data_IF_330104061420
#
_entry.id   IF_330104061420
#
_cell.length_a   1.000
_cell.length_b   1.000
_cell.length_c   1.000
_cell.angle_alpha   90.00
_cell.angle_beta   90.00
_cell.angle_gamma   90.00
#
_symmetry.space_group_name_H-M   'P 1'
#
loop_
_entity.id
_entity.type
_entity.pdbx_description
1 polymer ?
#
# COMPACT_ATOMS: atom_id res chain seq x y z
N UNK A 1 13.94 16.16 -7.17
CA UNK A 1 15.17 15.03 -8.17
C UNK A 1 14.11 13.73 -7.83
N UNK A 2 13.62 13.31 -9.25
CA UNK A 2 12.40 12.30 -9.24
C UNK A 2 13.23 10.47 -8.96
N UNK A 3 12.57 9.68 -8.04
CA UNK A 3 13.42 8.46 -7.92
C UNK A 3 12.78 7.27 -8.22
N UNK A 4 13.74 6.47 -9.30
CA UNK A 4 13.46 5.96 -10.57
C UNK A 4 12.30 4.71 -10.45
N UNK A 5 12.17 4.34 -9.36
CA UNK A 5 11.11 3.26 -8.21
C UNK A 5 11.58 2.06 -9.34
N UNK A 6 12.67 1.37 -9.42
CA UNK A 6 13.02 0.40 -10.71
C UNK A 6 12.37 -0.63 -10.25
N UNK A 7 12.08 -1.19 -8.74
CA UNK A 7 11.27 -2.24 -7.90
C UNK A 7 9.94 -2.17 -8.74
N UNK A 8 9.57 -1.12 -8.75
CA UNK A 8 7.73 -0.81 -9.46
C UNK A 8 7.87 -1.22 -11.16
N UNK A 9 9.11 -0.64 -12.07
CA UNK A 9 9.31 -0.27 -13.19
C UNK A 9 9.52 -1.60 -13.90
N UNK A 10 10.34 -2.44 -13.35
CA UNK A 10 10.99 -4.11 -13.52
C UNK A 10 9.84 -4.52 -13.68
N UNK A 11 8.66 -4.48 -12.76
CA UNK A 11 7.30 -5.25 -12.76
C UNK A 11 6.25 -5.02 -13.75
N UNK A 12 6.14 -3.34 -13.97
CA UNK A 12 5.51 -3.14 -14.74
C UNK A 12 5.99 -3.34 -16.34
N UNK A 13 7.21 -3.07 -16.73
CA UNK A 13 7.77 -3.22 -18.09
C UNK A 13 7.42 -5.07 -19.02
N UNK A 14 7.43 -5.75 -18.28
CA UNK A 14 6.45 -6.80 -19.01
C UNK A 14 5.18 -6.95 -19.78
N UNK A 15 4.37 -5.83 -18.83
CA UNK A 15 3.06 -5.74 -19.55
C UNK A 15 3.30 -4.12 -20.14
N UNK A 16 3.88 -3.40 -20.36
CA UNK A 16 4.08 -2.44 -21.55
C UNK A 16 3.46 -2.88 -22.92
N UNK A 17 2.75 -2.12 -23.69
CA UNK A 17 2.26 -2.71 -24.83
C UNK A 17 1.62 -3.64 -25.05
N UNK A 18 1.20 -4.56 -24.11
CA UNK A 18 0.21 -5.33 -24.15
C UNK A 18 -1.26 -5.55 -23.31
N UNK A 19 -2.10 -6.09 -24.16
CA UNK A 19 -3.22 -5.78 -23.73
C UNK A 19 -4.25 -5.59 -22.06
N UNK A 20 -3.60 -6.29 -21.14
CA UNK A 20 -4.01 -6.14 -19.77
C UNK A 20 -4.00 -4.48 -19.62
N UNK A 21 -5.07 -3.84 -18.75
CA UNK A 21 -4.77 -2.52 -18.21
C UNK A 21 -3.83 -2.49 -16.86
N UNK A 22 -2.99 -1.35 -16.62
CA UNK A 22 -2.23 -1.80 -15.88
C UNK A 22 -2.99 -0.34 -14.73
N UNK A 23 -3.59 -1.10 -13.66
CA UNK A 23 -3.87 -0.31 -12.37
C UNK A 23 -3.05 -0.16 -11.40
N UNK A 24 -2.45 0.82 -10.82
CA UNK A 24 -1.89 1.65 -10.31
C UNK A 24 -2.55 1.86 -9.05
N UNK A 25 -2.54 1.40 -7.80
CA UNK A 25 -3.21 1.30 -6.48
C UNK A 25 -2.60 1.54 -5.49
N UNK A 26 -2.86 1.84 -4.21
CA UNK A 26 -2.07 2.03 -3.19
C UNK A 26 -2.19 3.54 -2.11
N UNK A 27 -2.57 3.83 -1.30
CA UNK A 27 -2.77 4.86 -0.40
C UNK A 27 -2.38 6.13 -0.97
N UNK A 28 -3.42 7.43 -0.79
CA UNK A 28 -3.22 8.67 -1.25
C UNK A 28 -1.87 8.79 -0.58
N UNK A 29 -1.15 9.77 -2.11
CA UNK A 29 0.34 10.32 -1.71
C UNK A 29 1.64 9.57 -1.47
N UNK A 30 0.76 7.86 -2.09
CA UNK A 30 2.22 7.16 -2.50
C UNK A 30 2.76 7.24 -3.31
N UNK A 31 2.67 8.20 -4.37
CA UNK A 31 3.21 8.73 -5.70
C UNK A 31 2.83 8.05 -6.98
N UNK A 32 1.40 7.57 -6.94
CA UNK A 32 0.71 6.91 -8.08
C UNK A 32 0.88 7.78 -9.06
N UNK A 33 0.64 8.90 -9.39
CA UNK A 33 0.57 9.48 -10.51
C UNK A 33 2.28 10.16 -10.90
N UNK A 34 2.96 10.43 -10.09
CA UNK A 34 4.39 9.93 -10.40
C UNK A 34 5.26 8.58 -11.27
N UNK A 35 3.95 7.93 -10.91
CA UNK A 35 4.63 5.98 -11.42
C UNK A 35 4.07 6.06 -13.12
N UNK A 36 3.37 6.91 -12.84
CA UNK A 36 2.62 7.61 -14.89
C UNK A 36 3.54 8.36 -15.49
N UNK A 37 3.86 9.22 -14.70
CA UNK A 37 4.93 10.05 -15.30
C UNK A 37 5.90 9.28 -15.62
N UNK A 38 6.60 8.37 -14.80
CA UNK A 38 7.88 7.32 -14.94
C UNK A 38 8.04 6.41 -15.92
N UNK A 39 6.60 5.62 -16.32
CA UNK A 39 6.06 4.92 -17.39
C UNK A 39 6.31 5.95 -18.41
N UNK A 40 5.87 7.14 -18.95
CA UNK A 40 5.27 7.94 -19.75
C UNK A 40 6.73 8.37 -20.22
N UNK A 41 7.43 8.60 -19.28
CA UNK A 41 9.14 9.24 -19.51
C UNK A 41 10.57 7.71 -20.16
N UNK A 42 9.85 6.52 -19.55
CA UNK A 42 10.41 5.24 -20.14
C UNK A 42 10.19 5.02 -21.41
N UNK A 43 8.91 5.33 -22.13
CA UNK A 43 8.04 5.19 -23.07
C UNK A 43 8.54 6.57 -23.97
N UNK A 44 9.02 7.37 -23.83
CA UNK A 44 9.53 8.29 -24.16
C UNK A 44 10.92 8.08 -24.87
N UNK A 45 11.35 7.52 -23.61
CA UNK A 45 13.41 7.23 -24.10
C UNK A 45 12.87 5.93 -24.93
N UNK A 46 11.97 5.20 -24.80
CA UNK A 46 12.16 3.81 -26.01
C UNK A 46 11.62 4.41 -27.26
N UNK A 47 11.50 5.60 -27.56
CA UNK A 47 10.72 6.27 -28.96
C UNK A 47 9.64 6.29 -29.53
N UNK A 48 8.95 6.05 -28.47
CA UNK A 48 7.22 6.68 -29.03
C UNK A 48 6.83 7.91 -28.65
N UNK A 49 6.10 8.73 -29.89
CA UNK A 49 6.06 10.40 -29.82
C UNK A 49 5.23 10.59 -28.92
N UNK A 50 5.44 11.91 -27.78
CA UNK A 50 4.47 12.46 -27.32
C UNK A 50 3.30 12.73 -27.76
N UNK A 51 2.81 12.82 -28.89
CA UNK A 51 1.78 12.86 -29.74
C UNK A 51 1.11 11.68 -29.60
N UNK A 52 1.37 10.27 -28.83
CA UNK A 52 0.76 8.70 -28.82
C UNK A 52 0.08 9.17 -27.39
N UNK A 53 0.61 10.15 -26.60
CA UNK A 53 -0.07 9.70 -25.08
C UNK A 53 -1.14 10.72 -25.15
N UNK A 54 -2.40 10.24 -24.25
CA UNK A 54 -3.28 11.12 -23.98
C UNK A 54 -3.35 10.70 -22.18
N UNK A 55 -3.52 12.19 -21.62
CA UNK A 55 -3.08 12.35 -19.82
C UNK A 55 -4.44 13.41 -19.29
N UNK A 56 -5.31 12.37 -18.89
CA UNK A 56 -6.55 13.15 -17.30
C UNK A 56 -5.78 12.72 -16.43
N UNK A 57 -6.04 13.79 -15.85
CA UNK A 57 -5.96 13.45 -14.00
C UNK A 57 -7.64 14.10 -13.87
N UNK A 58 -8.71 13.39 -12.99
CA UNK A 58 -9.95 13.77 -12.70
C UNK A 58 -9.89 14.36 -11.66
N UNK A 59 -9.10 14.63 -10.73
CA UNK A 59 -9.56 15.91 -9.67
C UNK A 59 -8.91 16.86 -9.88
N UNK A 60 -8.30 17.10 -11.52
CA UNK A 60 -7.92 18.31 -12.11
C UNK A 60 -9.42 19.17 -12.19
N UNK A 61 -9.90 20.68 -12.01
CA UNK A 61 -10.91 20.97 -12.31
C UNK A 61 -11.07 21.21 -13.46
N UNK A 62 -10.25 21.71 -14.70
CA UNK A 62 -10.13 21.46 -16.39
C UNK A 62 -10.96 20.28 -16.15
N UNK A 63 -10.76 18.86 -15.91
CA UNK A 63 -11.05 17.78 -16.38
C UNK A 63 -12.40 17.59 -16.02
N UNK A 64 -13.54 18.02 -15.37
CA UNK A 64 -14.61 18.00 -14.52
C UNK A 64 -15.51 17.57 -15.80
N UNK A 65 -15.62 18.09 -17.12
CA UNK A 65 -16.54 17.79 -17.88
C UNK A 65 -16.42 16.49 -18.31
N UNK A 66 -15.23 16.09 -18.03
CA UNK A 66 -14.96 14.20 -18.51
C UNK A 66 -14.93 13.10 -17.59
N UNK A 67 -15.86 13.72 -16.22
CA UNK A 67 -16.17 13.09 -14.86
C UNK A 67 -17.61 12.16 -15.31
N UNK A 68 -17.85 11.65 -16.83
CA UNK A 68 -18.65 10.32 -17.24
C UNK A 68 -18.16 9.97 -18.72
N UNK A 69 -18.69 8.75 -18.26
CA UNK A 69 -18.23 7.68 -19.43
C UNK A 69 -18.46 8.20 -20.66
N UNK A 70 -19.68 8.75 -20.90
CA UNK A 70 -20.13 9.13 -22.37
C UNK A 70 -19.29 10.55 -22.82
N UNK A 71 -19.00 11.27 -21.53
CA UNK A 71 -18.16 12.56 -22.15
C UNK A 71 -16.34 12.31 -22.34
N UNK A 72 -15.85 11.14 -21.37
CA UNK A 72 -14.60 10.91 -21.70
C UNK A 72 -14.38 10.00 -23.03
N UNK A 73 -15.66 8.99 -23.02
CA UNK A 73 -15.60 8.30 -24.59
C UNK A 73 -15.62 8.69 -25.80
N UNK A 74 -16.41 10.34 -25.73
CA UNK A 74 -16.30 11.06 -26.58
C UNK A 74 -15.04 11.76 -27.00
N UNK A 75 -14.68 12.53 -25.96
CA UNK A 75 -13.46 12.83 -25.66
C UNK A 75 -12.18 12.01 -26.46
N UNK A 76 -11.76 10.54 -26.13
CA UNK A 76 -10.66 10.19 -26.38
C UNK A 76 -11.17 9.68 -27.75
N UNK A 77 -12.39 9.05 -28.65
CA UNK A 77 -12.17 8.70 -29.87
C UNK A 77 -11.83 10.14 -30.73
N UNK A 78 -12.23 11.21 -30.49
CA UNK A 78 -11.71 12.29 -30.92
C UNK A 78 -10.64 12.73 -30.94
N UNK A 79 -9.38 12.24 -30.00
CA UNK A 79 -8.25 12.59 -29.84
C UNK A 79 -7.60 11.67 -30.39
N UNK A 80 -8.01 10.55 -30.54
CA UNK A 80 -7.47 9.19 -31.11
C UNK A 80 -7.76 9.45 -33.09
N UNK A 81 -8.33 9.99 -33.18
CA UNK A 81 -8.69 9.88 -35.39
C UNK A 81 -7.56 10.62 -35.76
N UNK A 82 -6.55 11.54 -35.15
CA UNK A 82 -5.57 12.29 -35.80
C UNK A 82 -4.35 11.27 -34.99
N UNK A 83 -3.72 10.25 -34.17
CA UNK A 83 -3.20 9.95 -33.92
C UNK A 83 -2.58 8.19 -34.89
N UNK A 84 -1.60 8.20 -34.98
CA UNK A 84 -0.86 7.06 -36.02
C UNK A 84 -0.47 6.05 -35.12
N UNK A 85 -0.98 4.68 -34.99
CA UNK A 85 0.14 3.34 -34.31
C UNK A 85 -1.12 3.52 -32.98
N UNK A 86 -0.15 3.07 -32.20
CA UNK A 86 -0.69 2.60 -30.88
C UNK A 86 -1.20 3.82 -29.76
N UNK A 87 -1.72 3.97 -29.24
CA UNK A 87 -2.38 5.10 -28.46
C UNK A 87 -1.84 5.20 -26.86
N UNK A 88 -1.53 5.53 -26.20
CA UNK A 88 -0.89 5.27 -24.39
C UNK A 88 -2.20 6.22 -23.96
N UNK A 89 -2.99 5.46 -23.40
CA UNK A 89 -3.96 6.11 -22.26
C UNK A 89 -3.49 6.55 -20.87
N UNK A 90 -3.46 7.31 -20.47
CA UNK A 90 -2.90 7.43 -18.66
C UNK A 90 -3.87 8.65 -17.99
N UNK A 91 -4.97 7.43 -17.25
CA UNK A 91 -6.01 8.35 -15.95
C UNK A 91 -5.36 8.30 -14.86
N UNK A 92 -5.45 9.28 -14.08
CA UNK A 92 -5.17 9.45 -13.12
C UNK A 92 -6.21 9.91 -12.26
N UNK A 93 -6.59 8.71 -11.25
CA UNK A 93 -7.88 9.06 -10.34
C UNK A 93 -9.06 8.39 -10.75
N UNK A 94 -9.40 7.63 -12.15
CA UNK A 94 -10.48 7.35 -12.59
C UNK A 94 -11.61 7.36 -12.16
N UNK A 95 -11.64 6.54 -10.66
CA UNK A 95 -12.75 6.56 -9.74
C UNK A 95 -13.81 8.25 -10.02
N UNK A 96 -13.45 8.94 -10.08
CA UNK A 96 -14.24 10.17 -10.23
C UNK A 96 -14.95 10.12 -11.36
N UNK A 97 -14.87 9.26 -12.46
CA UNK A 97 -15.48 9.61 -13.60
C UNK A 97 -16.62 8.33 -13.29
N UNK A 98 -17.97 8.54 -13.56
CA UNK A 98 -18.45 7.62 -13.39
C UNK A 98 -19.08 7.12 -14.37
N UNK A 99 -19.35 5.48 -14.05
CA UNK A 99 -19.60 4.08 -14.84
C UNK A 99 -18.08 4.00 -16.04
N UNK A 100 -16.88 4.11 -15.45
CA UNK A 100 -15.58 4.73 -16.25
C UNK A 100 -15.19 3.22 -16.86
N UNK A 101 -15.85 2.00 -16.38
CA UNK A 101 -15.39 0.55 -16.70
C UNK A 101 -15.69 -0.02 -17.78
N UNK A 102 -17.09 0.77 -17.91
CA UNK A 102 -17.82 0.64 -19.55
C UNK A 102 -16.98 1.29 -20.62
N UNK A 103 -16.21 2.64 -20.09
CA UNK A 103 -15.58 3.38 -21.22
C UNK A 103 -14.35 2.73 -21.80
N UNK A 104 -13.38 2.71 -20.37
CA UNK A 104 -12.29 1.89 -20.24
C UNK A 104 -12.34 0.30 -21.38
N UNK A 105 -13.52 -0.62 -21.15
CA UNK A 105 -13.76 -2.03 -22.00
C UNK A 105 -13.86 -1.12 -23.22
N UNK A 106 -14.98 -0.30 -24.00
CA UNK A 106 -14.40 0.22 -24.84
C UNK A 106 -13.59 0.21 -25.78
N UNK A 107 -12.66 1.24 -24.71
CA UNK A 107 -11.27 1.85 -25.51
C UNK A 107 -10.47 0.72 -25.72
N UNK A 108 -10.71 -0.40 -24.97
CA UNK A 108 -9.94 -1.24 -25.30
C UNK A 108 -10.36 -2.74 -26.39
N UNK A 109 -11.38 -2.56 -26.71
CA UNK A 109 -11.84 -3.37 -27.59
C UNK A 109 -11.65 -2.52 -29.03
N UNK A 110 -12.06 -1.59 -28.92
CA UNK A 110 -12.16 -0.16 -30.54
C UNK A 110 -10.64 0.05 -30.81
N UNK A 111 -9.97 0.75 -29.72
CA UNK A 111 -8.25 1.36 -29.94
C UNK A 111 -7.26 0.05 -30.49
N UNK A 112 -6.26 0.09 -30.60
CA UNK A 112 -5.02 0.01 -30.89
C UNK A 112 -4.23 1.14 -29.22
N UNK A 113 -4.12 0.59 -27.93
CA UNK A 113 -3.86 1.30 -26.64
C UNK A 113 -3.74 0.42 -26.22
N UNK A 114 -3.01 1.08 -25.09
CA UNK A 114 -2.23 0.78 -24.15
C UNK A 114 -2.43 1.56 -22.28
N UNK A 115 -3.67 1.18 -21.84
CA UNK A 115 -4.13 1.74 -20.97
C UNK A 115 -3.49 1.61 -19.39
N UNK A 116 -3.67 2.68 -18.81
CA UNK A 116 -2.70 3.06 -16.96
C UNK A 116 -3.50 3.90 -16.64
N UNK A 117 -4.29 3.01 -15.47
CA UNK A 117 -5.07 3.80 -14.40
C UNK A 117 -4.46 3.91 -13.39
N UNK A 118 -4.84 4.93 -12.49
CA UNK A 118 -4.52 4.88 -10.91
C UNK A 118 -5.92 5.28 -10.03
N UNK A 119 -5.86 4.83 -9.08
CA UNK A 119 -6.64 5.08 -7.63
C UNK A 119 -6.59 4.91 -6.49
N UNK A 120 -7.00 5.65 -5.36
CA UNK A 120 -6.76 5.40 -4.17
C UNK A 120 -7.24 4.38 -3.00
N UNK A 121 -8.10 3.89 -4.19
CA UNK A 121 -8.92 2.78 -3.05
C UNK A 121 -8.85 1.74 -3.84
N UNK A 122 -8.67 -0.27 -2.72
CA UNK A 122 -9.11 -0.95 -3.27
C UNK A 122 -10.36 -1.44 -4.00
N UNK A 123 -11.65 -0.53 -3.94
CA UNK A 123 -12.71 -0.88 -4.56
C UNK A 123 -12.77 -0.81 -5.96
N UNK A 124 -12.01 0.20 -6.71
CA UNK A 124 -10.88 0.56 -7.68
C UNK A 124 -11.41 -0.94 -8.41
N UNK A 125 -11.48 -2.26 -8.01
CA UNK A 125 -10.84 -3.64 -8.67
C UNK A 125 -12.43 -4.36 -8.02
N UNK A 126 -13.15 -3.87 -7.29
CA UNK A 126 -14.30 -4.70 -6.65
C UNK A 126 -15.36 -4.67 -7.31
N UNK A 127 -16.22 -5.31 -7.49
CA UNK A 127 -17.54 -5.25 -7.62
C UNK A 127 -17.96 -5.37 -9.16
N UNK A 128 -18.92 -4.48 -9.83
CA UNK A 128 -18.92 -4.68 -11.41
C UNK A 128 -17.62 -4.73 -11.96
N UNK A 129 -16.44 -3.87 -11.45
CA UNK A 129 -15.62 -3.64 -12.07
C UNK A 129 -14.36 -5.57 -12.26
N UNK A 130 -14.65 -6.24 -11.03
CA UNK A 130 -14.33 -7.47 -11.35
C UNK A 130 -15.00 -8.27 -12.01
N UNK A 131 -16.22 -7.89 -12.90
CA UNK A 131 -16.95 -9.03 -13.47
C UNK A 131 -16.79 -7.96 -15.00
N UNK A 132 -16.63 -7.04 -15.17
CA UNK A 132 -16.51 -6.32 -16.59
C UNK A 132 -14.84 -6.48 -17.52
N UNK A 133 -14.08 -6.30 -15.79
CA UNK A 133 -12.40 -6.44 -16.68
C UNK A 133 -11.79 -7.59 -15.79
N UNK A 134 -12.39 -8.76 -15.58
CA UNK A 134 -12.16 -9.88 -15.15
C UNK A 134 -11.01 -10.74 -16.01
N UNK A 135 -10.33 -10.70 -15.41
CA UNK A 135 -8.69 -11.25 -16.53
C UNK A 135 -7.77 -10.38 -17.27
N UNK A 136 -8.22 -9.11 -16.94
CA UNK A 136 -8.17 -8.12 -18.36
C UNK A 136 -7.26 -6.67 -17.81
N UNK A 137 -6.79 -6.87 -16.29
CA UNK A 137 -6.31 -6.05 -15.54
C UNK A 137 -4.91 -6.63 -14.93
N UNK A 138 -3.74 -6.08 -14.40
CA UNK A 138 -2.96 -6.00 -13.61
C UNK A 138 -2.46 -5.23 -12.95
N UNK A 139 -3.02 -5.25 -11.15
CA UNK A 139 -2.63 -4.38 -10.03
C UNK A 139 -1.54 -4.56 -9.68
N UNK A 140 -1.12 -2.97 -9.40
CA UNK A 140 0.44 -2.71 -8.93
C UNK A 140 -0.07 -1.64 -7.63
N UNK A 141 0.27 -2.24 -6.56
CA UNK A 141 0.15 -1.78 -5.58
C UNK A 141 1.38 -0.66 -5.49
N UNK A 142 1.32 0.60 -5.69
CA UNK A 142 2.18 1.67 -5.00
C UNK A 142 2.19 1.89 -3.48
N UNK A 143 3.37 1.46 -2.58
CA UNK A 143 3.54 1.83 -1.59
C UNK A 143 4.15 3.17 -0.83
N UNK A 144 4.04 3.45 0.12
CA UNK A 144 5.30 4.78 0.37
C UNK A 144 6.10 4.21 0.48
N UNK A 145 7.67 5.10 0.20
CA UNK A 145 8.95 4.66 0.17
C UNK A 145 9.24 3.58 0.85
N UNK A 146 10.29 2.14 0.15
CA UNK A 146 10.90 2.26 0.99
C UNK A 146 12.18 2.54 1.72
N UNK A 147 13.33 2.28 2.85
CA UNK A 147 14.37 3.11 3.64
C UNK A 147 14.90 3.06 2.06
N UNK A 148 15.12 2.20 1.16
CA UNK A 148 15.98 2.51 0.54
C UNK A 148 15.47 3.49 -0.42
N UNK A 149 14.71 3.61 -0.82
CA UNK A 149 14.09 4.94 -1.63
C UNK A 149 14.18 6.10 -0.72
N UNK A 150 14.18 6.11 0.19
CA UNK A 150 13.71 7.54 1.34
C UNK A 150 15.28 7.63 1.40
N UNK A 151 16.40 6.75 1.36
CA UNK A 151 17.64 7.10 1.52
C UNK A 151 18.30 7.65 0.61
N UNK A 152 17.88 7.62 -0.70
CA UNK A 152 18.51 7.85 -1.97
C UNK A 152 17.77 9.69 -2.11
N UNK A 153 16.47 9.98 -2.02
CA UNK A 153 15.65 11.31 -1.91
C UNK A 153 16.61 11.98 -0.62
N UNK A 154 16.76 11.32 0.46
CA UNK A 154 17.20 12.07 1.74
C UNK A 154 18.42 12.61 1.58
N UNK A 155 19.50 11.97 0.51
CA UNK A 155 20.66 12.03 0.71
C UNK A 155 21.15 12.94 -0.50
N UNK A 156 19.88 13.05 -1.40
CA UNK A 156 20.29 14.34 -2.52
C UNK A 156 19.89 15.54 -1.84
N UNK A 157 18.82 15.49 -1.06
CA UNK A 157 18.85 17.42 -0.13
C UNK A 157 19.68 17.02 0.77
N UNK A 158 20.14 16.08 1.75
CA UNK A 158 21.05 15.93 2.66
C UNK A 158 22.59 15.15 2.47
N UNK A 159 23.77 16.08 1.46
CA UNK A 159 24.31 14.98 1.02
C UNK A 159 25.68 14.63 1.93
N UNK A 160 26.05 15.02 2.69
CA UNK A 160 26.41 14.82 3.68
C UNK A 160 26.14 13.79 5.11
N UNK A 161 24.60 13.66 5.16
CA UNK A 161 24.12 12.64 5.55
C UNK A 161 24.43 11.06 5.50
N UNK A 162 24.82 10.44 6.70
CA UNK A 162 25.21 8.79 6.75
C UNK A 162 24.38 7.89 6.99
N UNK A 163 24.05 6.71 6.88
CA UNK A 163 23.15 5.77 6.62
C UNK A 163 22.70 5.73 7.53
N UNK A 164 22.71 6.25 8.86
CA UNK A 164 22.31 6.00 9.87
C UNK A 164 21.71 7.23 10.52
N UNK A 165 21.70 8.24 10.30
CA UNK A 165 21.10 9.26 10.04
C UNK A 165 20.05 9.75 9.68
N UNK A 166 20.35 8.77 8.09
CA UNK A 166 18.97 8.60 7.12
C UNK A 166 17.86 7.45 7.91
N UNK A 167 18.25 7.15 8.32
CA UNK A 167 17.22 5.64 8.78
C UNK A 167 16.59 6.62 10.40
N UNK A 168 17.27 6.80 11.25
CA UNK A 168 16.78 7.66 12.43
C UNK A 168 15.70 8.48 11.66
N UNK A 169 15.72 9.50 10.88
CA UNK A 169 14.98 10.65 10.29
C UNK A 169 13.82 9.41 9.58
N UNK A 170 14.22 8.40 8.65
CA UNK A 170 13.19 7.59 8.16
C UNK A 170 12.16 6.77 9.35
N UNK A 171 12.63 6.38 10.52
CA UNK A 171 12.04 6.18 11.68
C UNK A 171 10.81 7.19 12.15
N UNK A 172 11.10 8.50 12.34
CA UNK A 172 10.57 9.32 12.67
C UNK A 172 9.64 9.91 11.55
N UNK A 173 9.81 10.78 10.08
CA UNK A 173 9.24 10.74 9.55
C UNK A 173 8.24 9.95 8.26
N UNK A 174 9.00 8.95 8.32
CA UNK A 174 8.07 8.03 7.41
C UNK A 174 8.82 7.72 6.32
N UNK A 175 8.10 6.65 5.31
CA UNK A 175 8.64 7.04 3.73
C UNK A 175 7.38 8.07 2.44
N UNK A 176 6.45 8.49 3.21
CA UNK A 176 5.90 9.69 2.30
C UNK A 176 6.99 10.17 1.08
N UNK A 177 6.64 10.02 0.39
CA UNK A 177 7.59 10.61 -1.08
C UNK A 177 6.98 12.55 -0.79
N UNK A 178 6.28 12.82 -0.68
CA UNK A 178 6.08 15.11 -0.37
C UNK A 178 6.54 15.15 0.92
N UNK A 179 7.78 14.16 1.73
CA UNK A 179 7.98 14.89 2.80
C UNK A 179 9.80 15.65 2.26
N UNK A 180 9.98 15.36 1.17
CA UNK A 180 11.65 15.36 0.44
C UNK A 180 11.24 17.04 -0.15
N UNK A 181 10.56 17.74 -0.11
CA UNK A 181 9.88 18.87 -0.78
C UNK A 181 9.82 19.84 0.18
N UNK A 182 9.25 19.43 1.55
CA UNK A 182 9.25 19.88 2.86
C UNK A 182 11.11 19.58 3.69
N UNK A 183 11.73 19.37 2.83
CA UNK A 183 13.60 18.87 3.02
C UNK A 183 13.22 18.28 4.39
N UNK A 184 12.39 17.58 4.91
CA UNK A 184 12.20 16.44 6.08
C UNK A 184 12.30 17.42 7.81
N UNK A 185 11.75 18.95 7.24
CA UNK A 185 11.40 19.77 8.31
C UNK A 185 10.40 19.28 9.31
N UNK A 186 10.67 19.06 10.45
CA UNK A 186 9.73 17.98 11.61
C UNK A 186 8.55 18.74 12.06
N UNK A 187 7.82 20.03 11.82
CA UNK A 187 7.13 20.34 11.93
C UNK A 187 5.94 20.75 10.41
N UNK A 188 6.94 21.30 9.05
CA UNK A 188 5.88 21.18 8.14
C UNK A 188 5.42 19.59 7.60
N UNK A 189 6.43 18.64 7.95
CA UNK A 189 6.04 17.30 7.85
C UNK A 189 5.19 16.68 8.61
N UNK A 190 5.18 16.78 10.16
CA UNK A 190 3.75 16.74 11.34
C UNK A 190 2.36 17.08 10.19
N UNK A 191 2.68 18.60 9.77
CA UNK A 191 1.18 18.83 9.55
C UNK A 191 0.90 18.61 8.39
N UNK A 192 1.52 18.15 7.22
CA UNK A 192 1.45 17.41 6.01
C UNK A 192 0.75 15.94 6.23
N UNK A 193 1.25 15.49 6.98
CA UNK A 193 1.15 14.06 7.57
C UNK A 193 -0.15 14.03 8.26
N UNK A 194 -0.79 15.29 9.08
CA UNK A 194 -1.98 15.60 9.86
C UNK A 194 -2.86 15.60 8.83
N UNK A 195 -2.39 16.27 7.87
CA UNK A 195 -3.54 16.74 6.86
C UNK A 195 -3.98 15.69 5.46
N UNK A 196 -2.71 15.03 5.45
CA UNK A 196 -3.11 13.70 4.59
C UNK A 196 -3.96 12.26 5.36
N UNK A 197 -3.49 12.19 6.33
CA UNK A 197 -4.42 11.48 7.08
C UNK A 197 -6.15 11.60 6.98
N UNK A 198 -6.01 13.28 7.37
CA UNK A 198 -7.10 13.66 7.42
C UNK A 198 -8.47 13.35 5.36
N UNK A 199 -7.05 13.67 5.20
CA UNK A 199 -7.71 13.54 3.76
C UNK A 199 -7.78 11.61 3.03
N UNK A 200 -7.27 10.98 3.74
CA UNK A 200 -7.80 9.44 3.79
C UNK A 200 -8.87 9.33 4.42
N UNK A 201 -9.27 9.73 5.62
CA UNK A 201 -10.44 9.10 6.62
C UNK A 201 -11.83 10.25 5.80
N UNK A 202 -11.58 11.33 5.75
CA UNK A 202 -12.86 12.38 5.41
C UNK A 202 -13.30 11.62 3.86
N UNK A 203 -12.33 11.66 2.83
CA UNK A 203 -12.42 11.56 1.38
C UNK A 203 -12.37 9.89 1.07
N UNK A 204 -11.32 9.26 1.19
CA UNK A 204 -11.32 7.89 1.00
C UNK A 204 -12.16 7.03 1.72
N UNK A 205 -12.26 7.17 2.94
CA UNK A 205 -13.20 6.18 3.94
C UNK A 205 -14.68 6.72 4.40
N UNK A 206 -14.41 8.23 4.89
CA UNK A 206 -16.31 8.40 5.42
C UNK A 206 -17.07 9.20 4.12
N UNK A 207 -16.61 9.63 2.89
CA UNK A 207 -17.80 10.07 1.86
C UNK A 207 -17.98 8.82 1.38
N UNK A 208 -16.48 8.00 0.73
CA UNK A 208 -16.78 7.17 0.19
C UNK A 208 -18.04 6.06 0.21
N UNK A 209 -17.75 5.43 1.63
CA UNK A 209 -18.41 4.31 2.12
C UNK A 209 -20.10 4.66 3.21
N UNK A 210 -20.21 6.45 2.77
CA UNK A 210 -21.24 7.09 3.77
C UNK A 210 -21.32 6.89 5.25
N UNK A 211 -20.00 6.87 5.71
CA UNK A 211 -20.18 6.85 6.97
C UNK A 211 -20.65 7.73 8.17
N UNK A 212 -21.72 6.80 8.75
CA UNK A 212 -22.61 7.91 9.86
C UNK A 212 -21.82 8.49 10.95
N UNK A 213 -21.06 7.26 11.50
CA UNK A 213 -20.79 7.47 13.05
C UNK A 213 -19.24 8.19 12.85
N UNK A 214 -18.81 9.23 12.54
CA UNK A 214 -17.52 9.23 12.16
C UNK A 214 -16.55 8.83 13.66
N UNK A 215 -16.81 9.03 14.92
CA UNK A 215 -15.99 9.78 15.97
C UNK A 215 -16.03 8.14 16.08
N UNK A 216 -16.82 7.09 16.12
CA UNK A 216 -16.89 5.62 16.57
C UNK A 216 -15.57 5.29 15.33
N UNK A 217 -15.53 5.94 13.75
CA UNK A 217 -14.59 5.25 13.07
C UNK A 217 -12.82 5.53 13.57
N UNK A 218 -12.81 7.28 13.65
CA UNK A 218 -11.96 7.55 14.31
C UNK A 218 -10.99 6.70 15.62
N UNK A 219 -12.26 6.50 16.18
CA UNK A 219 -11.39 5.72 17.76
C UNK A 219 -11.03 4.06 17.64
N UNK A 220 -11.44 3.30 16.17
CA UNK A 220 -11.45 2.18 15.72
C UNK A 220 -10.09 2.67 15.18
N UNK A 221 -9.90 3.77 14.38
CA UNK A 221 -8.32 4.43 13.71
C UNK A 221 -7.31 4.58 14.75
N UNK A 222 -7.53 5.08 15.24
CA UNK A 222 -6.92 5.34 16.62
C UNK A 222 -6.29 4.27 17.58
N UNK A 223 -7.34 3.41 17.80
CA UNK A 223 -7.01 1.95 18.52
C UNK A 223 -5.62 1.16 17.42
N UNK A 224 -6.34 1.17 16.57
CA UNK A 224 -5.34 -0.16 16.23
C UNK A 224 -4.04 0.53 15.36
N UNK A 225 -3.73 1.93 15.15
CA UNK A 225 -2.63 2.78 15.08
C UNK A 225 -1.72 2.82 15.97
N UNK A 226 -2.60 2.99 17.21
CA UNK A 226 -2.23 2.67 18.60
C UNK A 226 -1.12 1.27 18.98
N UNK A 227 -1.74 0.41 18.57
CA UNK A 227 -1.56 -0.91 18.43
C UNK A 227 -1.45 -2.06 17.42
N UNK A 228 -0.48 -1.18 16.83
CA UNK A 228 -0.05 -1.81 14.89
C UNK A 228 0.78 -2.75 15.54
N UNK A 229 0.39 -4.19 14.91
CA UNK A 229 1.63 -5.72 14.87
C UNK A 229 1.05 -6.00 16.07
N UNK A 230 0.05 -5.45 16.72
CA UNK A 230 -0.77 -6.57 18.07
C UNK A 230 -1.85 -7.33 17.86
N UNK A 231 -2.64 -8.33 18.09
CA UNK A 231 -3.53 -9.14 17.92
C UNK A 231 -4.74 -8.49 18.12
N UNK A 232 -5.91 -8.50 16.95
CA UNK A 232 -7.12 -7.68 17.38
C UNK A 232 -8.13 -8.41 17.22
N UNK A 233 -9.34 -8.27 18.12
CA UNK A 233 -10.39 -8.43 18.42
C UNK A 233 -11.33 -7.74 18.90
N UNK A 234 -12.20 -7.87 17.11
CA UNK A 234 -13.93 -7.10 17.26
C UNK A 234 -14.77 -7.84 18.94
N UNK A 235 -14.82 -8.51 19.14
CA UNK A 235 -15.19 -8.76 20.18
C UNK A 235 -14.77 -8.12 21.33
N UNK A 236 -13.35 -8.10 21.52
CA UNK A 236 -12.92 -7.64 22.96
C UNK A 236 -13.03 -5.97 22.85
N UNK A 237 -12.98 -5.31 21.72
CA UNK A 237 -13.34 -3.69 21.18
C UNK A 237 -14.61 -3.27 21.44
N UNK A 238 -15.86 -4.40 21.47
CA UNK A 238 -17.09 -3.60 21.29
C UNK A 238 -17.39 -3.96 23.13
N UNK A 239 -16.39 -4.84 23.28
CA UNK A 239 -16.96 -5.20 25.18
C UNK A 239 -16.27 -3.82 25.68
N UNK A 240 -14.94 -3.35 25.28
CA UNK A 240 -14.41 -2.23 26.17
C UNK A 240 -15.58 -1.06 25.81
N UNK A 241 -15.71 -0.86 24.45
CA UNK A 241 -16.77 0.51 23.96
C UNK A 241 -18.18 0.20 24.79
N UNK A 242 -18.69 -1.15 25.33
CA UNK A 242 -19.79 -1.11 26.26
C UNK A 242 -19.73 -1.07 27.81
N UNK A 243 -18.17 -0.81 28.20
CA UNK A 243 -18.22 -0.67 29.47
C UNK A 243 -18.07 1.47 29.43
N UNK A 244 -17.38 2.18 28.16
CA UNK A 244 -17.89 2.84 27.72
C UNK A 244 -19.41 3.52 27.97
N UNK A 245 -20.24 2.92 28.22
CA UNK A 245 -21.59 3.06 27.80
C UNK A 245 -22.24 3.22 26.55
N UNK A 246 -21.45 2.87 25.39
CA UNK A 246 -21.43 2.36 24.01
C UNK A 246 -22.01 1.22 23.51
N UNK A 247 -23.16 0.86 22.52
CA UNK A 247 -23.39 -0.28 22.57
C UNK A 247 -23.13 -0.45 20.72
N UNK A 248 -21.96 -1.12 20.24
CA UNK A 248 -21.44 -1.46 18.69
C UNK A 248 -21.28 -2.71 18.32
N UNK A 249 -21.57 -3.16 17.49
CA UNK A 249 -21.88 -4.46 16.86
C UNK A 249 -20.15 -4.84 16.26
N UNK A 250 -20.04 -6.11 16.74
CA UNK A 250 -18.94 -6.80 15.81
C UNK A 250 -19.02 -6.35 14.83
N UNK A 251 -20.03 -6.42 13.88
CA UNK A 251 -19.97 -5.86 12.42
C UNK A 251 -19.56 -4.78 11.71
N UNK A 252 -20.50 -3.83 12.78
CA UNK A 252 -19.97 -2.29 12.55
C UNK A 252 -18.40 -2.39 12.60
N UNK A 253 -18.09 -2.65 13.94
CA UNK A 253 -16.71 -2.54 13.79
C UNK A 253 -15.32 -2.96 12.28
N UNK A 254 -16.11 -4.27 12.44
CA UNK A 254 -15.13 -4.86 10.85
C UNK A 254 -15.33 -4.63 9.60
N UNK A 255 -16.61 -4.07 9.49
CA UNK A 255 -17.21 -3.08 8.28
C UNK A 255 -16.30 -1.34 8.35
N UNK A 256 -16.08 -0.93 9.52
CA UNK A 256 -15.55 -0.22 9.46
C UNK A 256 -13.67 0.20 9.25
N UNK A 257 -13.43 -1.21 10.16
CA UNK A 257 -11.70 -1.70 9.14
C UNK A 257 -11.79 -2.09 8.13
N UNK A 258 -12.84 -2.78 7.40
CA UNK A 258 -12.81 -3.03 5.91
C UNK A 258 -12.53 -1.79 4.85
N UNK A 259 -13.34 -0.29 5.63
CA UNK A 259 -13.26 1.04 4.48
C UNK A 259 -11.86 1.21 4.67
N UNK A 260 -10.87 0.92 6.21
CA UNK A 260 -9.76 1.55 5.73
C UNK A 260 -8.94 0.40 5.17
N UNK A 261 -9.03 -0.90 5.07
CA UNK A 261 -8.88 -1.49 3.90
C UNK A 261 -8.51 -1.53 2.53
N UNK A 262 -9.80 -1.23 2.33
CA UNK A 262 -10.26 -0.63 1.21
C UNK A 262 -9.33 0.65 0.43
N UNK A 263 -9.28 1.74 2.12
CA UNK A 263 -8.16 2.92 1.50
C UNK A 263 -6.72 2.94 1.27
N UNK A 264 -6.60 1.60 2.19
CA UNK A 264 -4.80 1.42 1.84
C UNK A 264 -4.22 2.06 3.04
N UNK A 265 -5.03 2.32 4.36
CA UNK A 265 -4.60 3.31 5.37
C UNK A 265 -3.96 1.55 6.21
N UNK A 266 -4.81 0.74 6.30
CA UNK A 266 -4.27 -0.49 6.77
C UNK A 266 -3.58 -1.98 6.05
N UNK A 267 -3.25 -2.70 6.39
CA UNK A 267 -2.70 -4.20 5.43
C UNK A 267 -3.11 -4.94 6.47
N UNK A 268 -4.16 -5.96 6.51
CA UNK A 268 -4.00 -7.11 7.24
C UNK A 268 -3.44 -8.52 7.29
N UNK A 269 -2.98 -9.02 8.55
CA UNK A 269 -2.22 -10.12 8.04
C UNK A 269 -2.80 -11.03 8.97
N UNK A 270 -3.19 -12.13 8.25
CA UNK A 270 -3.90 -13.61 9.27
C UNK A 270 -2.92 -14.26 9.68
N UNK A 271 -3.52 -15.14 10.48
CA UNK A 271 -3.08 -15.95 11.34
C UNK A 271 -2.38 -17.22 10.92
N UNK A 272 -1.90 -17.96 10.87
CA UNK A 272 -1.57 -19.18 10.90
C UNK A 272 -0.98 -20.40 12.22
N UNK A 273 -1.67 -21.57 12.06
CA UNK A 273 -1.36 -22.38 13.45
C UNK A 273 -0.57 -23.30 12.30
N UNK A 274 0.55 -22.92 12.80
CA UNK A 274 1.86 -23.96 12.59
C UNK A 274 1.92 -25.27 12.69
N UNK A 275 0.80 -25.73 13.93
CA UNK A 275 0.41 -27.30 14.04
C UNK A 275 -0.47 -27.46 12.85
N UNK A 276 -1.78 -26.87 13.03
CA UNK A 276 -2.82 -27.43 12.49
C UNK A 276 -2.64 -27.12 10.87
N UNK A 277 -1.51 -25.99 9.97
CA UNK A 277 -1.29 -25.48 8.98
C UNK A 277 -3.22 -25.05 8.65
N UNK A 278 -3.96 -24.35 9.36
CA UNK A 278 -4.69 -23.83 8.79
C UNK A 278 -4.75 -22.34 9.26
N UNK A 279 -5.24 -21.26 7.97
CA UNK A 279 -5.15 -20.15 8.75
C UNK A 279 -6.32 -19.94 9.28
N UNK A 280 -6.67 -18.77 10.55
CA UNK A 280 -7.15 -18.80 11.52
C UNK A 280 -7.66 -17.12 10.74
N UNK A 281 -9.13 -17.19 11.05
CA UNK A 281 -9.80 -15.97 10.68
C UNK A 281 -10.36 -14.74 12.15
N UNK A 282 -9.63 -14.86 13.02
CA UNK A 282 -9.62 -14.40 14.49
C UNK A 282 -7.87 -13.92 14.65
N UNK A 283 -8.56 -12.86 15.33
CA UNK A 283 -6.70 -12.11 15.93
C UNK A 283 -6.06 -11.70 15.29
N UNK A 284 -6.58 -11.05 13.61
CA UNK A 284 -5.70 -10.95 12.65
C UNK A 284 -4.97 -9.82 13.57
N UNK A 285 -3.72 -9.59 12.53
CA UNK A 285 -3.14 -8.06 13.17
C UNK A 285 -3.20 -7.15 12.42
N UNK A 286 -3.35 -5.89 12.31
CA UNK A 286 -2.99 -4.80 11.02
C UNK A 286 -1.61 -3.84 11.40
N UNK A 287 -1.43 -3.57 10.33
CA UNK A 287 -0.05 -2.84 9.97
C UNK A 287 -0.93 -1.26 9.20
N UNK A 288 -0.10 -0.15 9.54
CA UNK A 288 -0.59 1.02 8.79
C UNK A 288 0.69 1.32 7.60
N UNK A 289 0.18 2.03 6.85
CA UNK A 289 0.63 1.79 5.58
C UNK A 289 2.20 3.11 5.43
N UNK A 290 2.27 3.77 6.22
CA UNK A 290 3.42 4.46 6.33
C UNK A 290 2.80 4.81 8.26
N UNK A 291 4.63 4.84 8.73
CA UNK A 291 4.37 4.70 9.99
C UNK A 291 4.92 6.28 10.38
N UNK A 292 5.27 7.48 9.57
CA UNK A 292 5.02 8.51 9.68
C UNK A 292 3.87 8.95 9.72
N UNK A 293 2.77 8.39 9.47
CA UNK A 293 1.11 8.84 9.66
C UNK A 293 1.50 8.45 11.07
N UNK A 294 1.72 7.48 11.65
CA UNK A 294 1.32 6.52 13.09
C UNK A 294 2.19 7.65 14.20
N UNK A 295 3.34 8.31 13.91
CA UNK A 295 4.41 9.07 14.56
C UNK A 295 4.21 10.78 14.76
N UNK A 296 3.07 11.54 13.25
CA UNK A 296 2.37 12.47 13.54
C UNK A 296 1.19 12.29 14.32
N UNK A 297 0.11 11.47 14.57
CA UNK A 297 -0.56 11.24 15.23
C UNK A 297 -0.11 10.98 16.90
N UNK A 298 0.37 10.24 16.87
CA UNK A 298 0.83 9.60 18.18
C UNK A 298 2.27 10.02 18.97
N UNK A 299 3.15 10.92 18.27
CA UNK A 299 4.45 11.30 18.87
C UNK A 299 5.45 10.45 18.85
N UNK A 300 6.61 10.68 18.30
CA UNK A 300 7.41 10.00 18.74
C UNK A 300 7.76 9.89 19.86
N UNK A 301 7.67 8.04 20.19
CA UNK A 301 7.67 7.34 21.46
C UNK A 301 8.62 6.28 21.19
N UNK A 302 9.95 6.40 21.29
CA UNK A 302 10.73 5.31 22.01
C UNK A 302 10.69 4.16 22.23
N UNK A 303 9.44 4.14 22.92
CA UNK A 303 8.75 2.90 23.86
C UNK A 303 8.04 1.66 22.64
N UNK A 304 7.83 2.83 21.56
CA UNK A 304 7.01 1.21 20.79
C UNK A 304 7.77 1.53 19.42
N UNK A 305 9.26 1.29 19.74
CA UNK A 305 10.02 1.13 18.95
C UNK A 305 10.18 -0.41 18.03
N UNK A 306 9.61 -1.15 18.78
CA UNK A 306 9.52 -2.24 17.83
C UNK A 306 8.29 -2.99 17.43
N UNK A 307 7.10 -2.14 17.70
CA UNK A 307 6.26 -1.98 16.61
C UNK A 307 6.45 -1.22 15.33
N UNK A 308 7.00 0.33 15.10
CA UNK A 308 7.42 0.61 13.94
C UNK A 308 7.98 -0.28 13.69
N UNK A 309 9.32 -1.14 13.87
CA UNK A 309 10.33 -1.34 13.15
C UNK A 309 9.38 -3.01 12.43
N UNK A 310 8.75 -3.63 13.40
CA UNK A 310 7.63 -4.24 12.63
C UNK A 310 6.98 -3.77 11.73
N UNK A 311 6.31 -3.15 11.73
CA UNK A 311 5.56 -2.32 10.66
C UNK A 311 6.54 -2.00 9.25
N UNK A 312 7.72 -1.69 9.55
CA UNK A 312 8.75 -1.35 8.59
C UNK A 312 9.12 -2.84 7.75
N UNK A 313 9.22 -3.41 8.29
CA UNK A 313 9.92 -5.03 7.94
C UNK A 313 8.36 -5.47 7.25
N UNK A 314 7.19 -5.48 7.71
CA UNK A 314 6.11 -5.64 7.23
C UNK A 314 5.51 -5.37 5.52
N UNK A 315 5.96 -3.94 5.74
CA UNK A 315 5.43 -3.22 4.80
C UNK A 315 6.92 -3.29 3.99
N UNK A 316 7.98 -3.73 3.96
CA UNK A 316 9.13 -3.99 3.05
C UNK A 316 8.80 -5.47 2.52
N UNK A 317 8.12 -6.67 3.26
CA UNK A 317 7.97 -7.78 3.00
C UNK A 317 7.19 -8.03 1.95
N UNK A 318 5.87 -6.77 1.84
CA UNK A 318 4.91 -6.69 0.95
C UNK A 318 5.62 -6.06 -0.49
N UNK A 319 6.53 -4.93 -0.27
CA UNK A 319 7.40 -4.81 -1.38
C UNK A 319 7.83 -5.24 -2.38
N UNK A 320 8.32 -6.47 -1.24
CA UNK A 320 9.04 -7.62 -2.21
C UNK A 320 8.12 -8.54 -2.47
N UNK A 321 6.87 -8.78 -2.47
CA UNK A 321 5.63 -10.06 -3.12
C UNK A 321 5.91 -11.13 -1.86
N UNK A 322 6.22 -10.72 -0.97
CA UNK A 322 5.37 -12.13 0.09
C UNK A 322 4.13 -11.79 0.39
N UNK A 323 3.44 -13.29 0.35
CA UNK A 323 2.67 -13.70 1.19
C UNK A 323 3.03 -13.43 2.63
N UNK A 324 2.46 -13.02 3.56
CA UNK A 324 2.80 -12.87 4.82
C UNK A 324 1.92 -13.15 5.70
N UNK A 325 1.96 -14.20 6.57
CA UNK A 325 1.12 -14.52 7.76
C UNK A 325 1.78 -13.97 9.08
N UNK A 326 1.03 -14.09 10.19
CA UNK A 326 1.77 -14.47 11.34
C UNK A 326 1.92 -16.26 12.07
N UNK A 327 2.91 -16.17 12.52
CA UNK A 327 2.88 -17.46 12.68
C UNK A 327 2.65 -17.78 14.36
N UNK A 328 1.74 -18.93 14.85
CA UNK A 328 1.36 -19.41 16.04
C UNK A 328 2.25 -20.56 16.16
N UNK A 329 2.93 -21.37 17.15
CA UNK A 329 3.06 -22.58 17.56
C UNK A 329 3.03 -22.63 18.73
N UNK A 330 2.30 -23.61 19.64
CA UNK A 330 1.96 -23.24 20.69
C UNK A 330 1.89 -22.00 22.32
N UNK A 331 2.80 -21.80 22.20
CA UNK A 331 2.95 -20.44 23.13
C UNK A 331 4.14 -19.53 22.20
N UNK A 332 4.74 -19.90 21.64
CA UNK A 332 5.79 -18.94 20.56
C UNK A 332 5.09 -18.45 19.86
N UNK A 333 4.67 -16.84 19.33
CA UNK A 333 4.36 -16.45 18.21
C UNK A 333 6.07 -16.05 17.31
N UNK A 334 5.74 -16.39 15.16
CA UNK A 334 6.90 -15.53 15.17
C UNK A 334 5.92 -14.57 14.61
N UNK A 335 6.42 -13.32 14.20
CA UNK A 335 6.14 -11.93 13.59
C UNK A 335 5.87 -12.27 12.60
N UNK A 336 6.52 -13.14 11.14
CA UNK A 336 5.90 -13.31 10.03
C UNK A 336 6.55 -14.38 9.56
N UNK A 337 5.92 -15.49 9.03
CA UNK A 337 5.63 -16.44 7.63
C UNK A 337 5.90 -15.48 6.61
N UNK A 338 6.57 -15.67 5.34
CA UNK A 338 6.81 -15.48 4.31
C UNK A 338 6.88 -15.96 3.86
N UNK A 339 6.03 -16.39 2.50
CA UNK A 339 6.07 -17.41 1.21
C UNK A 339 5.99 -16.57 -0.40
N UNK A 340 6.75 -16.94 -1.19
CA UNK A 340 7.29 -16.90 -2.30
C UNK A 340 7.61 -17.50 -2.96
N UNK A 341 6.95 -17.96 -4.03
CA UNK A 341 7.48 -19.23 -5.01
C UNK A 341 7.62 -20.58 -3.94
N UNK A 342 9.05 -21.25 -4.35
CA UNK A 342 9.39 -22.26 -3.23
C UNK A 342 10.04 -21.85 -2.44
N UNK A 343 10.40 -20.32 -1.79
CA UNK A 343 10.85 -19.89 -0.92
C UNK A 343 10.28 -19.68 0.37
N UNK A 344 10.43 -20.49 1.88
CA UNK A 344 9.51 -19.57 2.85
C UNK A 344 10.15 -19.35 3.90
N UNK A 345 10.31 -18.26 4.53
CA UNK A 345 11.29 -17.67 5.63
C UNK A 345 10.11 -17.05 7.06
N UNK A 346 11.11 -17.42 8.08
CA UNK A 346 10.54 -16.94 9.63
C UNK A 346 11.26 -15.44 9.96
N UNK A 347 10.61 -14.78 10.02
CA UNK A 347 11.74 -13.64 10.31
C UNK A 347 10.67 -13.20 11.67
N UNK A 348 11.65 -12.64 12.86
CA UNK A 348 11.46 -11.76 13.93
C UNK A 348 12.07 -11.20 14.03
N UNK A 349 11.36 -9.92 14.99
CA UNK A 349 11.85 -8.82 14.80
C UNK A 349 11.82 -8.08 15.67
N UNK A 350 13.02 -7.93 15.84
CA UNK A 350 13.62 -7.50 17.87
C UNK A 350 14.72 -5.87 17.81
N UNK A 351 14.67 -5.25 18.88
CA UNK A 351 15.42 -3.99 18.71
C UNK A 351 16.22 -4.24 19.87
N UNK A 352 17.33 -4.22 20.02
CA UNK A 352 18.22 -4.31 20.92
C UNK A 352 18.98 -3.38 20.86
N UNK A 353 18.95 -2.55 22.43
CA UNK A 353 19.59 -1.69 22.73
C UNK A 353 21.18 -2.28 22.82
N UNK A 354 22.00 -1.63 21.92
CA UNK A 354 23.93 -1.98 22.19
C UNK A 354 23.77 -1.38 23.34
N UNK A 355 23.65 -2.13 24.71
CA UNK A 355 24.79 -2.34 26.04
C UNK A 355 25.87 -2.15 26.02
N UNK A 356 26.44 -0.86 26.45
CA UNK A 356 27.91 -0.91 26.75
C UNK A 356 28.72 -2.55 27.17
N UNK A 357 29.15 -2.74 26.63
CA UNK A 357 30.37 -3.78 26.98
C UNK A 357 30.00 -4.88 28.36
N UNK A 358 28.90 -5.94 28.31
CA UNK A 358 29.37 -7.30 28.76
C UNK A 358 28.96 -8.47 27.96
N UNK A 359 29.88 -8.85 27.56
CA UNK A 359 29.76 -10.16 26.92
C UNK A 359 28.82 -10.86 26.48
N UNK A 360 27.98 -10.61 25.53
CA UNK A 360 26.98 -11.44 25.13
C UNK A 360 27.49 -12.17 24.05
N UNK A 361 27.02 -13.64 24.90
CA UNK A 361 27.91 -14.96 23.96
C UNK A 361 26.83 -14.95 22.62
N UNK A 362 26.72 -14.86 21.56
CA UNK A 362 26.39 -15.06 20.13
C UNK A 362 25.67 -16.58 20.55
N UNK A 363 24.34 -16.83 20.87
CA UNK A 363 23.60 -18.12 20.65
C UNK A 363 22.46 -17.59 19.61
N UNK A 364 23.37 -17.51 18.07
CA UNK A 364 22.18 -17.64 17.02
C UNK A 364 21.77 -18.97 17.28
N UNK A 365 20.89 -19.64 17.55
CA UNK A 365 20.32 -20.88 17.73
C UNK A 365 19.84 -20.57 16.00
N UNK A 366 20.60 -21.30 15.33
CA UNK A 366 19.92 -22.06 14.27
C UNK A 366 18.69 -22.98 14.44
N UNK A 367 17.85 -22.45 13.84
CA UNK A 367 16.46 -23.70 13.71
C UNK A 367 16.38 -24.74 13.17
N UNK A 368 16.92 -25.97 13.30
CA UNK A 368 16.92 -26.89 12.68
C UNK A 368 16.42 -27.46 11.19
N UNK A 369 16.87 -28.12 10.24
CA UNK A 369 16.18 -27.68 8.97
C UNK A 369 15.38 -29.26 9.08
N UNK A 370 14.30 -28.41 8.42
CA UNK A 370 12.71 -29.76 8.35
C UNK A 370 12.90 -31.12 7.96
N UNK A 371 12.84 -32.00 8.62
CA UNK A 371 13.00 -33.51 8.78
C UNK A 371 12.76 -33.90 7.09
N UNK A 372 13.57 -34.43 6.87
CA UNK A 372 13.81 -34.80 4.86
C UNK A 372 12.77 -35.93 4.97
N UNK A 373 11.70 -35.69 3.88
CA UNK A 373 10.63 -36.91 3.93
C UNK A 373 11.56 -37.98 3.00
N UNK A 374 11.60 -38.90 3.68
CA UNK A 374 12.37 -40.00 2.78
C UNK A 374 10.83 -40.68 2.20
N UNK A 375 11.12 -40.61 0.93
CA UNK A 375 10.30 -41.45 -0.04
C UNK A 375 10.21 -43.04 0.57
N UNK A 376 9.12 -43.99 0.42
CA UNK A 376 9.17 -45.22 0.49
C UNK A 376 9.67 -45.60 -0.89
N UNK A 377 10.68 -46.42 -0.61
CA UNK A 377 10.89 -47.33 -2.09
C UNK A 377 10.18 -48.74 -2.34
N UNK A 378 10.01 -47.91 -3.35
CA UNK A 378 9.08 -49.23 -4.23
C UNK A 378 9.16 -50.67 -3.90
N UNK A 379 8.36 -51.35 -4.09
CA UNK A 379 8.56 -52.86 -3.77
C UNK A 379 6.93 -53.43 -4.32
#
# INVERSE_FOLDING_TARGET
MMIKREQYMRRIRPFIGNDPIKVLTGIRGSGKSVMLDLIKEELIASGISDAQFITFNFEAMKNAHLCTAEALYREIIQQTTEINGKVYLFFDEIQEVVNWERCINSFRVELDCDIYITGSNAKLLSGELATYLAGRYIEFIIYPFSFGEFRELYTSVFPAANPAQAFHEYLTAGGMPYLANLRYAREPCRQYLEALYDSVVLKDIVKRNNVRDVDLLERIIAYITANVGTSFSATSFTKFFKSEGRTVSSETVLNYIRYCLDAYLFYRVKRQDLQGKQILTTNEKYYIADHGIREAEFGGNMRDINLILENIVFMELLRREYTVTVGKSAEREVDFICEKQEQKLYIQVTYLLASEDKGLKKTAAAVPPAPRNSSPAAR
#
